data_IF_783726690366
#
_entry.id   IF_783726690366
#
_cell.length_a   1.000
_cell.length_b   1.000
_cell.length_c   1.000
_cell.angle_alpha   90.00
_cell.angle_beta   90.00
_cell.angle_gamma   90.00
#
_symmetry.space_group_name_H-M   'P 1'
#
loop_
_entity.id
_entity.type
_entity.pdbx_description
1 polymer ?
#
# COMPACT_ATOMS: atom_id res chain seq x y z
N UNK A 1 9.68 28.84 19.23
CA UNK A 1 9.95 30.21 18.91
C UNK A 1 9.86 29.74 17.17
N UNK A 2 8.41 30.30 16.26
CA UNK A 2 8.16 30.06 15.27
C UNK A 2 9.39 31.02 14.43
N UNK A 3 9.95 30.66 13.03
CA UNK A 3 10.57 32.04 12.46
C UNK A 3 10.34 32.91 12.09
N UNK A 4 10.24 34.08 11.93
CA UNK A 4 10.01 35.11 11.55
C UNK A 4 9.41 35.34 10.14
N UNK A 5 10.22 34.52 9.08
CA UNK A 5 9.40 34.65 8.09
C UNK A 5 8.38 33.44 7.66
N UNK A 6 8.07 32.58 8.45
CA UNK A 6 6.80 31.87 8.63
C UNK A 6 5.68 32.87 8.92
N UNK A 7 5.80 33.25 9.93
CA UNK A 7 5.16 34.50 10.55
C UNK A 7 5.03 35.35 9.54
N UNK A 8 5.69 35.84 8.69
CA UNK A 8 5.77 36.84 7.78
C UNK A 8 4.84 36.46 6.65
N UNK A 9 5.10 35.02 6.33
CA UNK A 9 3.98 34.22 4.86
C UNK A 9 2.87 33.99 5.60
N UNK A 10 2.37 33.44 6.87
CA UNK A 10 1.24 33.38 7.63
C UNK A 10 0.47 34.96 7.65
N UNK A 11 1.21 35.74 7.55
CA UNK A 11 0.29 37.25 7.89
C UNK A 11 -0.23 37.86 6.69
N UNK A 12 0.99 36.98 5.20
CA UNK A 12 0.83 37.82 3.95
C UNK A 12 -0.61 36.95 3.81
N UNK A 13 -0.61 36.00 4.03
CA UNK A 13 -1.69 34.39 3.26
C UNK A 13 -3.23 35.15 3.84
N UNK A 14 -3.28 35.16 5.15
CA UNK A 14 -4.58 35.31 5.81
C UNK A 14 -5.32 36.88 4.76
N UNK A 15 -5.04 37.55 4.61
CA UNK A 15 -6.09 38.49 3.62
C UNK A 15 -6.35 37.88 2.55
N UNK A 16 -5.27 37.50 1.98
CA UNK A 16 -6.28 36.46 0.39
C UNK A 16 -7.22 35.19 1.26
N UNK A 17 -6.78 34.77 2.09
CA UNK A 17 -7.75 33.39 2.40
C UNK A 17 -9.05 34.23 2.77
N UNK A 18 -8.90 35.21 3.67
CA UNK A 18 -10.28 36.44 3.87
C UNK A 18 -11.21 36.75 2.88
N UNK A 19 -10.33 37.14 2.09
CA UNK A 19 -11.37 37.72 0.55
C UNK A 19 -11.81 36.83 0.23
N UNK A 20 -11.15 35.01 -0.54
CA UNK A 20 -11.67 34.22 -0.68
C UNK A 20 -12.88 33.37 -0.21
N UNK A 21 -13.45 33.91 1.53
CA UNK A 21 -14.40 34.04 1.81
C UNK A 21 -15.51 34.68 1.76
N UNK A 22 -15.00 35.59 2.10
CA UNK A 22 -15.93 36.72 1.99
C UNK A 22 -16.57 37.51 0.35
N UNK A 23 -15.77 37.05 -0.87
CA UNK A 23 -15.82 37.61 -2.02
C UNK A 23 -15.65 35.69 -2.66
N UNK A 24 -16.93 35.04 -2.66
CA UNK A 24 -16.88 33.56 -3.30
C UNK A 24 -16.65 34.22 -4.81
N UNK A 25 -15.47 33.77 -5.15
CA UNK A 25 -15.66 33.77 -6.83
C UNK A 25 -17.08 33.33 -7.11
N UNK A 26 -17.64 34.67 -8.64
CA UNK A 26 -18.68 34.86 -8.97
C UNK A 26 -19.43 33.50 -9.56
N UNK A 27 -20.36 33.20 -8.31
CA UNK A 27 -20.77 31.44 -8.36
C UNK A 27 -22.23 31.37 -7.82
N UNK A 28 -23.09 30.96 -8.22
CA UNK A 28 -24.28 30.76 -7.28
C UNK A 28 -24.33 30.30 -6.34
N UNK A 29 -24.37 30.71 -5.29
CA UNK A 29 -24.70 30.06 -3.78
C UNK A 29 -24.52 28.47 -3.65
N UNK A 30 -24.21 27.65 -2.86
CA UNK A 30 -24.36 25.76 -3.52
C UNK A 30 -25.85 25.79 -3.12
N UNK A 31 -26.57 25.01 -3.76
CA UNK A 31 -28.18 24.53 -3.49
C UNK A 31 -28.59 24.23 -2.16
N UNK A 32 -27.38 23.58 -1.75
CA UNK A 32 -27.01 22.98 -0.48
C UNK A 32 -25.74 23.32 0.19
N UNK A 33 -26.01 23.71 1.59
CA UNK A 33 -24.13 24.15 2.34
C UNK A 33 -24.18 22.82 2.77
N UNK A 34 -22.86 22.34 2.46
CA UNK A 34 -21.93 21.13 2.68
C UNK A 34 -21.02 21.71 3.57
N UNK A 35 -20.70 21.22 5.01
CA UNK A 35 -19.86 21.32 6.34
C UNK A 35 -18.54 20.73 5.87
N UNK A 36 -17.70 21.68 6.07
CA UNK A 36 -16.20 21.54 5.93
C UNK A 36 -15.83 19.89 6.70
N UNK A 37 -16.15 19.63 7.37
CA UNK A 37 -16.32 18.12 7.92
C UNK A 37 -16.87 16.88 6.96
N UNK A 38 -18.05 17.09 5.75
CA UNK A 38 -18.27 16.93 4.94
C UNK A 38 -17.63 16.41 3.69
N UNK A 39 -16.96 17.60 3.62
CA UNK A 39 -16.10 17.22 2.80
C UNK A 39 -14.54 17.15 2.97
N UNK A 40 -14.43 16.94 4.00
CA UNK A 40 -13.17 16.29 4.34
C UNK A 40 -13.53 14.89 4.38
N UNK A 41 -14.88 14.42 5.04
CA UNK A 41 -14.81 12.94 4.62
C UNK A 41 -15.28 13.09 3.19
N UNK A 42 -15.86 13.53 2.52
CA UNK A 42 -15.75 12.92 0.77
C UNK A 42 -14.11 12.57 0.36
N UNK A 43 -13.39 13.61 0.41
CA UNK A 43 -11.94 13.40 0.32
C UNK A 43 -11.50 12.15 0.80
N UNK A 44 -11.58 11.58 2.18
CA UNK A 44 -11.05 10.28 2.61
C UNK A 44 -11.53 9.31 1.99
N UNK A 45 -12.50 9.53 1.46
CA UNK A 45 -13.68 7.79 0.89
C UNK A 45 -12.95 8.17 -0.28
N UNK A 46 -12.98 9.14 -1.23
CA UNK A 46 -12.03 8.96 -2.43
C UNK A 46 -10.45 8.78 -2.75
N UNK A 47 -9.90 9.19 -1.63
CA UNK A 47 -8.87 8.50 -1.48
C UNK A 47 -8.22 7.15 -1.20
N UNK A 48 -9.27 7.09 -0.13
CA UNK A 48 -9.17 5.94 0.50
C UNK A 48 -9.32 4.31 -0.50
N UNK A 49 -11.29 4.85 -1.23
CA UNK A 49 -11.07 3.82 -2.03
C UNK A 49 -10.26 3.74 -3.75
N UNK A 50 -9.85 4.87 -3.82
CA UNK A 50 -8.21 5.26 -5.19
C UNK A 50 -7.33 4.27 -4.47
N UNK A 51 -7.44 4.27 -3.36
CA UNK A 51 -5.62 4.30 -2.60
C UNK A 51 -5.74 2.46 -2.08
N UNK A 52 -7.20 2.08 -1.80
CA UNK A 52 -7.34 0.62 -1.29
C UNK A 52 -6.61 -0.67 -1.88
N UNK A 53 -6.93 -1.24 -3.54
CA UNK A 53 -6.42 -1.60 -4.28
C UNK A 53 -4.72 -1.85 -4.81
N UNK A 54 -4.60 0.12 -5.06
CA UNK A 54 -2.60 -0.77 -4.95
C UNK A 54 -2.02 -0.81 -4.04
N UNK A 55 -2.88 -0.33 -2.60
CA UNK A 55 -1.62 -0.54 -1.63
C UNK A 55 -1.67 -2.11 -1.10
N UNK A 56 -2.90 -2.67 -1.43
CA UNK A 56 -2.84 -3.74 -1.04
C UNK A 56 -2.35 -4.64 -2.08
N UNK A 57 -1.88 -4.66 -3.19
CA UNK A 57 -0.77 -5.02 -4.23
C UNK A 57 0.43 -4.82 -4.05
N UNK A 58 0.86 -4.02 -3.46
CA UNK A 58 2.05 -3.69 -3.44
C UNK A 58 2.80 -4.39 -1.49
N UNK A 59 1.81 -4.06 -0.86
CA UNK A 59 1.81 -5.18 0.09
C UNK A 59 2.26 -6.67 0.10
N UNK A 60 1.24 -7.35 -1.15
CA UNK A 60 1.47 -8.69 -1.35
C UNK A 60 2.17 -9.17 -2.57
N UNK A 61 2.97 -8.29 -2.93
CA UNK A 61 3.89 -8.42 -4.11
C UNK A 61 4.06 -9.86 -4.35
N UNK A 62 5.03 -9.97 -3.10
CA UNK A 62 5.96 -11.25 -3.23
C UNK A 62 5.02 -12.70 -3.09
N UNK A 63 3.43 -12.70 -2.93
CA UNK A 63 2.69 -13.71 -2.76
C UNK A 63 2.00 -13.98 -4.33
N UNK A 64 1.59 -12.69 -4.80
CA UNK A 64 1.27 -12.30 -6.17
C UNK A 64 1.94 -12.90 -7.59
N UNK A 65 3.83 -12.50 -6.79
CA UNK A 65 5.11 -12.60 -8.00
C UNK A 65 4.74 -14.61 -7.78
N UNK A 66 4.91 -15.12 -8.92
CA UNK A 66 5.02 -16.87 -9.43
C UNK A 66 6.58 -16.97 -8.29
N UNK A 67 6.18 -18.03 -7.77
CA UNK A 67 8.08 -18.23 -7.02
C UNK A 67 8.64 -18.98 -8.78
N UNK A 68 9.95 -18.55 -8.92
CA UNK A 68 11.03 -19.19 -9.74
C UNK A 68 11.20 -20.66 -9.36
N UNK A 69 10.26 -20.84 -10.89
CA UNK A 69 10.58 -22.81 -10.48
C UNK A 69 11.66 -23.09 -10.03
N UNK A 70 11.97 -23.58 -9.03
CA UNK A 70 13.23 -23.98 -8.85
C UNK A 70 13.23 -25.81 -9.36
N UNK A 71 13.82 -25.47 -10.53
CA UNK A 71 14.54 -26.02 -11.66
C UNK A 71 15.72 -27.06 -11.44
N UNK A 72 15.72 -27.85 -9.91
CA UNK A 72 17.12 -28.29 -9.64
C UNK A 72 17.94 -28.71 -11.21
N UNK A 73 19.61 -28.44 -11.46
CA UNK A 73 20.02 -29.40 -12.65
C UNK A 73 19.42 -30.71 -12.04
N UNK A 74 19.57 -31.47 -13.49
CA UNK A 74 19.22 -33.20 -13.82
C UNK A 74 20.23 -33.81 -12.46
N UNK A 75 21.57 -33.45 -12.14
CA UNK A 75 22.55 -34.01 -11.72
C UNK A 75 22.12 -33.84 -10.10
N UNK A 76 21.87 -32.91 -9.65
CA UNK A 76 20.95 -32.59 -8.31
C UNK A 76 20.14 -33.26 -8.23
N UNK A 77 19.05 -32.90 -9.23
CA UNK A 77 18.14 -34.45 -8.84
C UNK A 77 18.48 -35.48 -8.78
N UNK A 78 19.16 -36.51 -9.35
CA UNK A 78 19.88 -37.36 -9.88
C UNK A 78 20.62 -37.90 -8.22
N UNK A 79 21.14 -37.13 -7.48
CA UNK A 79 21.29 -37.22 -6.06
C UNK A 79 20.57 -37.10 -5.15
N UNK A 80 19.68 -36.52 -5.30
CA UNK A 80 18.65 -36.46 -4.35
C UNK A 80 17.74 -37.65 -4.87
N UNK A 81 17.47 -38.58 -5.32
CA UNK A 81 17.00 -39.43 -5.63
C UNK A 81 17.41 -40.82 -5.22
N UNK A 82 18.86 -41.13 -5.19
CA UNK A 82 19.40 -41.51 -4.38
C UNK A 82 19.35 -41.90 -3.10
N UNK A 83 19.79 -40.03 -2.47
CA UNK A 83 19.30 -40.31 -1.02
C UNK A 83 18.00 -40.48 -0.58
N UNK A 84 17.01 -40.07 -1.26
CA UNK A 84 15.74 -40.97 -0.37
C UNK A 84 15.69 -41.96 -0.94
N UNK A 85 15.96 -42.81 -1.81
CA UNK A 85 15.64 -44.39 -2.19
C UNK A 85 17.03 -44.87 -1.25
N UNK A 86 18.21 -44.74 -0.34
CA UNK A 86 18.89 -44.77 0.36
C UNK A 86 18.13 -44.71 2.12
N UNK A 87 17.77 -43.66 1.77
CA UNK A 87 17.06 -43.62 3.37
C UNK A 87 15.45 -44.48 3.54
N UNK A 88 14.76 -44.20 2.70
CA UNK A 88 13.63 -45.54 2.45
C UNK A 88 13.97 -47.00 2.73
N UNK A 89 15.26 -47.57 2.01
CA UNK A 89 15.87 -48.46 2.29
C UNK A 89 16.07 -49.11 3.53
N UNK A 90 16.54 -47.90 4.38
CA UNK A 90 16.94 -48.39 5.88
C UNK A 90 15.84 -47.68 6.78
N UNK A 91 14.81 -47.33 6.36
CA UNK A 91 13.53 -47.01 6.88
C UNK A 91 12.82 -48.72 6.69
N UNK A 92 13.01 -49.13 5.46
CA UNK A 92 12.08 -50.36 5.47
C UNK A 92 12.84 -51.75 6.33
N UNK A 93 14.10 -51.79 6.14
CA UNK A 93 15.03 -52.28 7.03
C UNK A 93 14.84 -51.80 8.47
N UNK A 94 14.87 -51.25 9.20
CA UNK A 94 14.52 -50.84 10.31
C UNK A 94 12.80 -51.43 11.14
N UNK A 95 11.85 -51.35 10.06
CA UNK A 95 10.31 -51.73 10.17
C UNK A 95 10.47 -53.63 9.92
N UNK A 96 11.34 -54.23 9.39
CA UNK A 96 11.33 -55.75 9.48
C UNK A 96 12.19 -56.36 10.49
N UNK A 97 12.52 -55.46 11.49
CA UNK A 97 13.14 -55.76 12.61
C UNK A 97 11.82 -55.81 13.41
#
# INVERSE_FOLDING_TARGET
>A
MLSRPLLSLMARTAPMARRAVHKGIEGTPPLRHSSSAEKVALYLLIAGTFLSYPTWVLLRLDDLRPRADNNLSEETQAELDRRQAAKEARIAAANKK
#
